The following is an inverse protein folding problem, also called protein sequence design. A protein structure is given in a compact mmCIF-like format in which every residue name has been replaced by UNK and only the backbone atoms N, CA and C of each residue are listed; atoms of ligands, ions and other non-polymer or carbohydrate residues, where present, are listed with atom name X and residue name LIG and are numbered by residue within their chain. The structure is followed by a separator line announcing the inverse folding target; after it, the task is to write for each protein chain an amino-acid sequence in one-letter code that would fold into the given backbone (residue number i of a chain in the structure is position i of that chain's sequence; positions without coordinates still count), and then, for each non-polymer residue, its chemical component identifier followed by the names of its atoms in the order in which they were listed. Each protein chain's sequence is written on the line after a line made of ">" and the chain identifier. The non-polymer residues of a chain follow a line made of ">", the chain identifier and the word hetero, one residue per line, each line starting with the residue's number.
data_IF_796069349164
#
_entry.id   IF_796069349164
#
_cell.length_a   1.000
_cell.length_b   1.000
_cell.length_c   1.000
_cell.angle_alpha   90.00
_cell.angle_beta   90.00
_cell.angle_gamma   90.00
#
_symmetry.space_group_name_H-M   'P 1'
#
loop_
_entity.id
_entity.type
_entity.pdbx_description
1 polymer ?
#
# COMPACT_ATOMS: atom_id res chain seq x y z
N UNK A 1 29.00 -19.53 45.69
CA UNK A 1 28.08 -20.37 46.50
C UNK A 1 27.12 -20.23 46.65
N UNK A 2 25.58 -20.88 45.95
CA UNK A 2 24.49 -20.08 45.99
C UNK A 2 23.83 -18.71 46.50
N UNK A 3 23.10 -18.06 45.72
CA UNK A 3 21.76 -16.92 46.17
C UNK A 3 20.81 -17.61 45.99
N UNK A 4 20.12 -17.27 46.91
CA UNK A 4 18.32 -18.33 46.92
C UNK A 4 17.43 -16.86 46.00
N UNK A 5 16.27 -17.85 45.20
CA UNK A 5 15.80 -17.17 44.25
C UNK A 5 14.68 -17.14 45.39
N UNK A 6 14.17 -16.05 45.95
CA UNK A 6 12.70 -15.53 46.02
C UNK A 6 11.86 -15.22 45.20
N UNK A 7 10.74 -16.23 44.92
CA UNK A 7 9.19 -15.70 44.90
C UNK A 7 8.32 -14.56 44.63
N UNK A 8 8.00 -13.58 43.85
CA UNK A 8 7.03 -12.56 44.06
C UNK A 8 6.41 -12.69 42.77
N UNK A 9 5.20 -12.67 42.96
CA UNK A 9 4.43 -13.11 42.45
C UNK A 9 3.30 -11.46 42.84
N UNK A 10 2.91 -11.11 42.01
CA UNK A 10 2.16 -9.54 42.45
C UNK A 10 1.35 -9.38 40.91
N UNK A 11 0.10 -9.88 41.19
CA UNK A 11 -0.98 -9.30 40.21
C UNK A 11 -1.46 -8.26 40.55
N UNK A 12 -2.32 -6.98 39.69
CA UNK A 12 -2.45 -5.96 39.74
C UNK A 12 -4.21 -6.45 39.53
N UNK A 13 -4.85 -6.03 40.43
CA UNK A 13 -6.31 -5.56 40.05
C UNK A 13 -6.27 -4.75 38.94
N UNK A 14 -7.37 -5.39 37.44
CA UNK A 14 -7.93 -5.06 36.87
C UNK A 14 -9.34 -4.07 36.98
N UNK A 15 -10.02 -2.52 37.17
CA UNK A 15 -11.91 -2.87 37.17
C UNK A 15 -11.85 -2.13 35.61
N UNK A 16 -12.98 -2.51 35.21
CA UNK A 16 -13.67 -2.07 34.13
C UNK A 16 -13.87 -0.94 33.44
N UNK A 17 -13.61 -0.47 32.96
CA UNK A 17 -13.70 1.18 32.29
C UNK A 17 -15.10 1.19 31.28
N UNK A 18 -15.90 1.42 31.82
CA UNK A 18 -17.11 1.46 31.35
C UNK A 18 -17.53 2.17 29.77
N UNK A 19 -17.68 1.90 28.75
CA UNK A 19 -18.73 1.86 27.88
C UNK A 19 -19.32 3.70 27.91
N UNK A 20 -18.72 4.47 27.46
CA UNK A 20 -19.40 5.75 27.18
C UNK A 20 -18.30 7.03 27.07
N UNK A 21 -18.44 7.68 26.25
CA UNK A 21 -17.78 9.11 25.87
C UNK A 21 -16.23 8.52 25.14
N UNK A 22 -16.44 8.01 24.05
CA UNK A 22 -14.71 8.66 23.26
C UNK A 22 -15.78 9.47 21.97
N UNK A 23 -15.65 10.64 22.18
CA UNK A 23 -15.27 11.84 21.21
C UNK A 23 -14.15 11.72 20.73
N UNK A 24 -13.78 10.97 19.69
CA UNK A 24 -11.89 11.08 18.82
C UNK A 24 -12.11 12.41 18.34
N UNK A 25 -10.99 13.50 19.20
CA UNK A 25 -10.03 14.22 18.51
C UNK A 25 -9.43 14.30 17.58
N UNK A 26 -10.09 15.04 16.99
CA UNK A 26 -9.20 14.91 15.48
C UNK A 26 -8.23 15.84 15.09
N UNK A 27 -6.64 15.89 15.64
CA UNK A 27 -5.89 16.61 15.32
C UNK A 27 -5.68 16.29 13.95
N UNK A 28 -5.54 17.24 13.31
CA UNK A 28 -4.24 16.78 11.75
C UNK A 28 -2.51 16.81 12.15
N UNK A 29 -1.80 15.99 12.07
CA UNK A 29 -0.96 15.22 12.08
C UNK A 29 -0.10 16.45 10.80
N UNK A 30 0.33 17.87 11.53
CA UNK A 30 1.40 18.41 10.92
C UNK A 30 2.70 17.42 9.99
N UNK A 31 2.81 17.04 9.14
CA UNK A 31 4.05 16.10 8.55
C UNK A 31 4.73 17.04 7.60
N UNK A 32 6.56 16.81 8.77
CA UNK A 32 7.59 17.40 8.34
C UNK A 32 8.47 16.26 7.78
N UNK A 33 8.63 15.71 6.76
CA UNK A 33 9.50 14.74 5.75
C UNK A 33 10.43 15.80 5.32
N UNK A 34 11.77 15.57 6.39
CA UNK A 34 12.79 15.83 5.49
C UNK A 34 13.43 14.17 4.69
N UNK A 35 13.40 14.31 3.20
CA UNK A 35 13.34 13.38 2.35
C UNK A 35 15.52 13.40 1.98
N UNK A 36 16.07 12.58 2.73
CA UNK A 36 17.53 12.80 2.01
C UNK A 36 17.40 11.32 1.07
N UNK A 37 17.65 11.80 -0.06
CA UNK A 37 17.68 10.80 -1.07
C UNK A 37 19.06 9.64 -0.66
N UNK A 38 19.27 8.22 -0.31
CA UNK A 38 19.52 7.22 0.16
C UNK A 38 19.47 7.21 1.84
N UNK A 39 18.32 7.11 2.36
CA UNK A 39 17.96 5.56 2.95
C UNK A 39 16.86 5.81 3.84
N UNK A 40 16.66 4.29 4.25
CA UNK A 40 15.21 3.63 4.54
C UNK A 40 15.07 4.45 5.91
N UNK A 41 14.54 5.38 5.89
CA UNK A 41 14.23 6.58 7.31
C UNK A 41 13.06 5.89 7.72
N UNK A 42 12.64 5.00 8.81
CA UNK A 42 11.74 5.02 9.52
C UNK A 42 11.29 6.25 9.99
N UNK A 43 9.56 6.68 9.12
CA UNK A 43 9.04 7.99 9.57
C UNK A 43 7.67 7.63 9.73
N UNK A 44 7.05 8.08 10.67
CA UNK A 44 5.40 7.90 10.54
C UNK A 44 4.71 9.10 10.53
N UNK A 45 3.82 8.24 9.43
CA UNK A 45 3.06 9.24 8.27
C UNK A 45 1.52 9.11 8.89
N UNK A 46 1.12 10.07 9.22
CA UNK A 46 -0.47 9.82 9.91
C UNK A 46 -0.58 9.20 11.42
N UNK A 47 0.28 8.83 11.98
CA UNK A 47 0.67 7.94 13.41
C UNK A 47 1.08 6.84 12.98
N UNK A 48 1.04 6.44 11.80
CA UNK A 48 1.32 4.71 11.24
C UNK A 48 2.98 5.08 11.31
N UNK A 49 3.84 3.98 11.29
CA UNK A 49 4.99 3.67 11.33
C UNK A 49 5.26 2.97 9.58
N UNK A 50 5.91 3.96 8.96
CA UNK A 50 5.88 3.95 7.37
C UNK A 50 7.72 3.48 7.30
N UNK A 51 7.97 3.27 6.45
CA UNK A 51 9.09 3.24 5.36
C UNK A 51 9.66 3.94 4.35
N UNK A 52 9.92 5.50 4.63
CA UNK A 52 10.35 5.73 2.93
C UNK A 52 11.44 4.28 2.29
N UNK A 53 10.43 3.96 1.01
CA UNK A 53 10.92 2.88 0.84
C UNK A 53 10.73 3.20 -0.80
N UNK A 54 12.19 3.63 -1.57
CA UNK A 54 12.05 3.51 -3.21
C UNK A 54 11.91 4.27 -3.66
N UNK A 55 12.58 5.95 -3.54
CA UNK A 55 12.17 7.03 -4.13
C UNK A 55 13.73 6.99 -5.38
N UNK A 56 13.49 7.32 -6.40
CA UNK A 56 14.14 7.13 -7.29
C UNK A 56 15.03 8.65 -7.32
N UNK A 57 14.88 9.45 -6.88
CA UNK A 57 15.66 11.08 -6.62
C UNK A 57 14.79 12.02 -6.15
N UNK A 58 15.73 13.30 -5.55
CA UNK A 58 15.40 14.13 -4.14
C UNK A 58 13.40 14.30 -4.54
N UNK A 59 13.14 14.85 -5.90
CA UNK A 59 12.17 14.84 -6.03
C UNK A 59 10.71 14.16 -6.16
N UNK A 60 11.33 13.07 -6.25
CA UNK A 60 10.23 12.11 -6.68
C UNK A 60 9.18 11.96 -4.91
N UNK A 61 9.61 12.60 -4.20
CA UNK A 61 8.72 12.37 -2.76
C UNK A 61 8.86 13.65 -2.32
N UNK A 62 7.46 14.35 -1.77
CA UNK A 62 7.66 15.24 -1.00
C UNK A 62 6.48 15.83 -0.48
N UNK A 63 6.02 16.71 0.35
CA UNK A 63 4.59 17.42 0.14
C UNK A 63 4.46 18.79 -0.42
N UNK A 64 3.01 18.76 -0.75
CA UNK A 64 2.90 19.81 -1.74
C UNK A 64 1.11 20.55 -1.54
N UNK A 65 1.11 21.19 -1.41
CA UNK A 65 -0.76 22.14 -1.60
C UNK A 65 -1.26 22.10 -2.71
N UNK A 66 -2.15 21.58 -2.78
CA UNK A 66 -2.70 21.51 -4.32
C UNK A 66 -4.29 21.53 -3.62
N UNK A 67 -5.04 21.90 -4.52
CA UNK A 67 -6.44 22.19 -4.45
C UNK A 67 -6.98 22.67 -2.75
N UNK A 68 -6.00 23.49 -2.07
CA UNK A 68 -6.06 24.22 -0.86
C UNK A 68 -5.39 23.16 -0.09
N UNK A 69 -4.96 21.92 -0.29
CA UNK A 69 -4.92 20.87 0.71
C UNK A 69 -3.29 20.29 1.25
N UNK A 70 -2.64 19.85 2.11
CA UNK A 70 -1.76 19.47 2.05
C UNK A 70 -1.52 17.80 1.83
N UNK A 71 -1.01 17.45 0.88
CA UNK A 71 -0.88 16.13 0.35
C UNK A 71 0.68 15.74 0.13
N UNK A 72 0.71 14.17 0.24
CA UNK A 72 2.31 13.29 -0.03
C UNK A 72 2.51 13.69 -1.58
N UNK A 73 3.11 14.10 -2.02
CA UNK A 73 3.23 14.36 -3.61
C UNK A 73 4.23 13.55 -3.95
N UNK A 74 3.67 12.29 -5.20
CA UNK A 74 5.04 11.22 -5.58
C UNK A 74 5.20 11.73 -7.36
N UNK A 75 6.24 11.75 -7.78
CA UNK A 75 6.35 11.95 -8.92
C UNK A 75 7.82 11.18 -9.40
N UNK A 76 7.84 10.71 -10.82
CA UNK A 76 8.65 9.87 -11.53
C UNK A 76 9.04 10.56 -12.99
N UNK A 77 10.11 11.04 -12.86
CA UNK A 77 10.14 12.02 -14.46
C UNK A 77 10.94 10.76 -14.99
N UNK A 78 11.00 10.90 -16.62
CA UNK A 78 11.72 10.25 -17.46
C UNK A 78 13.02 9.68 -16.99
N UNK A 79 13.64 8.83 -17.21
CA UNK A 79 14.50 8.36 -17.04
C UNK A 79 15.47 8.21 -15.33
N UNK A 80 14.10 8.76 -14.38
CA UNK A 80 14.52 8.31 -13.15
C UNK A 80 14.81 6.44 -13.05
N UNK A 81 15.16 6.12 -12.30
CA UNK A 81 15.56 4.45 -12.06
C UNK A 81 15.70 4.39 -10.16
N UNK A 82 15.30 2.91 -10.25
CA UNK A 82 14.91 2.11 -9.28
C UNK A 82 15.30 1.03 -9.69
N UNK A 83 17.04 1.00 -8.85
CA UNK A 83 17.59 -0.72 -9.34
C UNK A 83 17.15 -1.71 -8.24
N UNK A 84 16.17 -2.64 -8.00
CA UNK A 84 16.11 -3.80 -7.33
C UNK A 84 17.16 -4.80 -7.75
N UNK A 85 18.25 -4.41 -8.74
CA UNK A 85 19.09 -5.47 -9.20
C UNK A 85 18.27 -6.53 -10.33
N UNK A 86 17.36 -6.40 -10.00
CA UNK A 86 16.72 -7.74 -11.31
C UNK A 86 16.07 -7.31 -12.49
N UNK A 87 15.69 -5.77 -12.50
CA UNK A 87 15.19 -5.04 -13.52
C UNK A 87 14.87 -3.49 -13.48
N UNK A 88 14.84 -3.02 -14.72
CA UNK A 88 15.21 -1.39 -14.83
C UNK A 88 13.46 -1.05 -14.54
N UNK A 89 13.39 -0.06 -13.35
CA UNK A 89 11.77 -0.05 -12.87
C UNK A 89 12.11 1.85 -12.43
N UNK A 90 10.94 2.50 -12.56
CA UNK A 90 10.98 3.81 -11.63
C UNK A 90 9.74 3.96 -10.98
N UNK A 91 10.14 4.12 -9.80
CA UNK A 91 9.29 4.07 -8.29
C UNK A 91 9.60 5.23 -8.09
N UNK A 92 8.23 5.75 -7.12
CA UNK A 92 8.47 6.43 -5.76
C UNK A 92 7.43 5.74 -5.24
N UNK A 93 8.12 5.42 -4.22
CA UNK A 93 6.84 4.95 -2.86
C UNK A 93 7.31 4.72 -1.71
N UNK A 94 6.11 4.49 -0.73
CA UNK A 94 6.26 4.39 0.78
C UNK A 94 5.68 2.90 1.32
N UNK A 95 6.36 2.16 1.87
CA UNK A 95 5.77 0.78 2.36
C UNK A 95 5.73 1.13 3.94
N UNK A 96 4.07 0.49 4.42
CA UNK A 96 3.68 0.51 5.79
C UNK A 96 4.63 -0.58 6.46
N UNK A 97 4.92 -0.66 7.62
CA UNK A 97 5.30 -1.83 8.30
C UNK A 97 4.66 -3.37 7.85
N UNK A 98 5.33 -4.74 8.10
CA UNK A 98 4.60 -5.99 7.79
C UNK A 98 3.94 -6.38 8.63
N UNK A 99 2.36 -6.79 8.34
CA UNK A 99 1.32 -7.32 8.97
C UNK A 99 1.43 -8.53 9.52
N UNK A 100 1.43 -9.10 10.53
CA UNK A 100 1.56 -10.81 9.84
C UNK A 100 0.03 -11.02 9.10
N UNK A 101 -0.13 -11.94 8.73
CA UNK A 101 -1.28 -12.53 7.55
C UNK A 101 -1.64 -14.20 8.73
N UNK A 102 -2.55 -13.40 9.34
CA UNK A 102 -3.67 -14.66 10.34
C UNK A 102 -4.86 -14.41 9.66
N UNK A 103 -4.85 -15.88 8.75
CA UNK A 103 -6.04 -16.56 8.54
C UNK A 103 -7.54 -16.07 9.37
N UNK A 104 -7.89 -15.55 8.30
CA UNK A 104 -9.75 -14.60 8.73
C UNK A 104 -9.45 -13.84 9.06
N UNK A 105 -7.90 -12.81 9.90
CA UNK A 105 -8.34 -11.45 10.27
C UNK A 105 -7.99 -10.46 9.11
N UNK A 106 -9.57 -9.36 9.11
CA UNK A 106 -9.70 -8.30 8.85
C UNK A 106 -8.79 -7.10 8.80
N UNK A 107 -8.41 -7.02 7.47
CA UNK A 107 -7.51 -5.60 7.33
C UNK A 107 -8.28 -4.37 7.21
N UNK A 108 -8.30 -3.19 7.17
CA UNK A 108 -9.19 -1.60 6.67
C UNK A 108 -7.64 -1.15 6.00
N UNK A 109 -8.04 -0.31 4.91
CA UNK A 109 -7.38 0.57 3.96
C UNK A 109 -7.76 1.84 3.30
N UNK A 110 -7.60 2.95 3.99
CA UNK A 110 -8.60 3.93 3.19
C UNK A 110 -7.54 5.14 2.61
N UNK A 111 -7.53 5.47 1.78
CA UNK A 111 -6.54 6.73 1.50
C UNK A 111 -7.03 7.45 0.46
N UNK A 112 -6.99 9.06 0.50
CA UNK A 112 -7.61 9.68 -0.78
C UNK A 112 -6.34 10.02 -2.10
N UNK A 113 -6.55 9.24 -3.20
CA UNK A 113 -5.73 10.03 -4.25
C UNK A 113 -6.25 10.90 -5.09
N UNK A 114 -5.57 12.30 -5.60
CA UNK A 114 -5.61 12.85 -6.58
C UNK A 114 -4.54 12.55 -7.98
N UNK A 115 -4.78 12.11 -9.09
CA UNK A 115 -4.22 12.12 -10.18
C UNK A 115 -4.34 13.43 -11.26
N UNK A 116 -3.43 14.22 -11.67
CA UNK A 116 -3.62 15.36 -12.25
C UNK A 116 -4.19 14.99 -13.45
N UNK A 117 -5.31 15.74 -13.87
CA UNK A 117 -5.69 15.72 -15.46
C UNK A 117 -5.34 15.80 -16.67
N UNK A 118 -4.44 16.87 -16.20
CA UNK A 118 -3.03 17.18 -17.45
C UNK A 118 -2.68 16.22 -17.99
N UNK A 119 -2.15 16.18 -19.74
CA UNK A 119 -1.31 14.94 -19.99
C UNK A 119 0.17 14.90 -19.34
N UNK A 120 0.44 16.27 -18.91
CA UNK A 120 1.76 16.18 -18.24
C UNK A 120 1.59 15.67 -16.33
N UNK A 121 1.81 14.40 -16.21
CA UNK A 121 1.31 14.48 -15.29
C UNK A 121 0.74 13.17 -14.84
N UNK A 122 -0.06 12.58 -15.77
CA UNK A 122 -1.22 11.65 -15.79
C UNK A 122 -0.16 10.30 -16.07
N UNK A 123 -0.73 9.24 -16.00
CA UNK A 123 0.05 7.93 -16.13
C UNK A 123 -0.95 7.74 -17.72
N UNK A 124 -1.29 8.59 -18.34
CA UNK A 124 -1.55 8.04 -20.20
C UNK A 124 -0.28 8.03 -20.63
N UNK A 125 -0.20 7.29 -21.85
CA UNK A 125 0.94 7.51 -22.41
C UNK A 125 2.27 6.49 -21.81
N UNK A 126 2.00 5.78 -20.85
CA UNK A 126 3.17 4.82 -20.11
C UNK A 126 2.68 3.77 -20.60
N UNK A 127 3.88 2.93 -21.41
CA UNK A 127 3.90 1.59 -22.05
C UNK A 127 3.95 0.63 -20.37
N UNK A 128 2.41 0.40 -20.30
CA UNK A 128 2.47 -1.17 -19.70
C UNK A 128 1.83 -0.37 -18.14
N UNK A 129 1.73 -0.99 -16.79
CA UNK A 129 1.10 -0.59 -15.35
C UNK A 129 2.18 0.14 -15.02
N UNK A 130 1.31 1.17 -14.30
CA UNK A 130 1.33 1.94 -13.69
C UNK A 130 0.82 1.71 -12.01
N UNK A 131 1.50 1.33 -11.21
CA UNK A 131 1.41 0.89 -9.98
C UNK A 131 0.71 1.90 -8.99
N UNK A 132 -0.46 2.30 -8.46
CA UNK A 132 -0.23 3.31 -7.84
C UNK A 132 -0.42 3.13 -5.40
N UNK A 133 -0.81 1.76 -5.88
CA UNK A 133 -1.27 0.93 -4.59
C UNK A 133 -0.94 -0.98 -4.50
N UNK A 134 -0.36 -0.84 -4.12
CA UNK A 134 -0.10 -2.61 -3.76
C UNK A 134 0.21 -3.08 -2.46
N UNK A 135 -0.61 -4.44 -2.36
CA UNK A 135 -0.18 -5.00 -0.94
C UNK A 135 0.54 -6.44 -1.68
N UNK A 136 1.52 -6.57 -0.96
CA UNK A 136 2.85 -7.47 -0.86
C UNK A 136 2.68 -8.40 -0.06
N UNK A 137 3.11 -10.09 -0.53
CA UNK A 137 3.21 -10.42 1.10
C UNK A 137 4.59 -11.45 0.75
N UNK A 138 4.98 -12.10 2.15
CA UNK A 138 6.55 -12.19 2.49
C UNK A 138 5.96 -13.82 1.40
N UNK A 139 7.47 -13.77 1.06
CA UNK A 139 7.60 -15.32 0.65
C UNK A 139 7.61 -16.43 1.81
N UNK A 140 6.84 -17.37 2.25
CA UNK A 140 7.08 -18.45 3.26
C UNK A 140 8.01 -18.93 2.90
N UNK A 141 8.82 -19.71 4.03
CA UNK A 141 10.36 -20.31 4.56
C UNK A 141 10.58 -21.23 3.47
N UNK A 142 9.61 -21.93 2.84
CA UNK A 142 10.19 -23.16 1.84
C UNK A 142 9.27 -22.43 0.24
N UNK A 143 9.10 -21.24 0.03
CA UNK A 143 8.87 -20.75 -1.46
C UNK A 143 9.29 -20.79 -2.30
N UNK A 144 9.20 -21.92 -3.43
CA UNK A 144 10.33 -21.60 -4.22
C UNK A 144 10.21 -20.61 -5.14
N UNK A 145 9.05 -19.69 -5.15
CA UNK A 145 8.87 -18.56 -6.23
C UNK A 145 10.11 -17.28 -5.78
N UNK A 146 10.66 -17.01 -6.58
CA UNK A 146 11.57 -16.06 -6.91
C UNK A 146 11.22 -14.39 -7.28
N UNK A 147 9.97 -14.61 -7.71
CA UNK A 147 9.13 -13.28 -8.44
C UNK A 147 7.63 -12.67 -7.06
N UNK A 148 8.58 -11.82 -6.84
CA UNK A 148 7.61 -10.94 -5.84
C UNK A 148 6.68 -10.33 -6.10
N UNK A 149 5.26 -11.05 -7.25
CA UNK A 149 4.20 -9.81 -7.48
C UNK A 149 3.46 -9.89 -6.10
N UNK A 150 2.87 -8.54 -6.46
CA UNK A 150 1.87 -7.90 -5.12
C UNK A 150 1.11 -8.99 -5.40
N UNK A 151 0.43 -9.31 -4.35
CA UNK A 151 -0.70 -10.00 -3.55
C UNK A 151 -2.33 -9.16 -4.86
N UNK A 152 -2.35 -8.17 -3.90
CA UNK A 152 -3.00 -7.00 -4.90
C UNK A 152 -2.53 -5.78 -5.51
N UNK A 153 -3.43 -5.27 -6.68
CA UNK A 153 -2.46 -3.97 -7.03
C UNK A 153 -3.31 -3.44 -7.87
N UNK A 154 -3.81 -1.93 -7.58
CA UNK A 154 -4.42 -0.57 -7.72
C UNK A 154 -3.68 -0.07 -9.26
N UNK A 155 -3.66 -0.19 -10.34
CA UNK A 155 -2.66 0.37 -11.40
C UNK A 155 -3.59 1.07 -12.60
N UNK A 156 -2.67 1.45 -13.34
CA UNK A 156 -3.19 2.05 -14.48
C UNK A 156 -2.67 0.92 -15.84
N UNK A 157 -3.66 0.95 -16.65
CA UNK A 157 -3.22 0.38 -17.70
C UNK A 157 -3.92 0.69 -18.88
N UNK A 158 -3.53 1.57 -20.27
CA UNK A 158 -4.08 1.50 -21.49
C UNK A 158 -5.08 3.04 -20.80
N UNK A 159 -4.74 3.66 -20.40
CA UNK A 159 -5.80 4.73 -19.74
C UNK A 159 -6.79 4.97 -18.65
N UNK A 160 -6.81 3.15 -18.63
CA UNK A 160 -8.23 2.70 -17.51
C UNK A 160 -7.50 2.04 -16.05
N UNK A 161 -8.24 2.07 -15.00
CA UNK A 161 -7.79 1.94 -13.76
C UNK A 161 -8.07 0.69 -13.39
N UNK A 162 -7.58 0.07 -12.74
CA UNK A 162 -8.06 -1.45 -12.50
C UNK A 162 -7.13 -1.92 -11.05
N UNK A 163 -8.00 -2.72 -10.36
CA UNK A 163 -7.88 -3.61 -9.55
C UNK A 163 -7.36 -4.90 -9.83
N UNK A 164 -6.31 -5.95 -9.35
CA UNK A 164 -6.28 -7.33 -9.83
C UNK A 164 -6.00 -7.80 -8.04
N UNK A 165 -6.47 -9.23 -8.38
CA UNK A 165 -5.94 -9.84 -6.90
C UNK A 165 -5.40 -11.25 -7.75
N UNK A 166 -4.36 -11.72 -6.58
CA UNK A 166 -3.70 -12.94 -7.25
C UNK A 166 -4.02 -14.03 -6.15
N UNK A 167 -3.71 -15.17 -6.59
CA UNK A 167 -3.66 -16.56 -5.70
C UNK A 167 -2.18 -17.15 -6.45
N UNK A 168 -1.44 -17.86 -5.70
CA UNK A 168 -0.08 -18.52 -5.57
C UNK A 168 0.02 -19.47 -4.95
N UNK A 169 -0.62 -21.08 -5.54
CA UNK A 169 -0.67 -21.93 -5.28
C UNK A 169 0.78 -22.45 -4.79
N UNK A 170 0.85 -23.54 -3.74
CA UNK A 170 2.42 -23.46 -3.28
C UNK A 170 2.93 -24.88 -4.47
N UNK A 171 2.18 -25.12 -5.30
CA UNK A 171 2.94 -25.63 -5.92
C UNK A 171 2.70 -25.37 -7.60
N UNK A 172 1.89 -24.08 -8.18
CA UNK A 172 1.93 -23.90 -9.46
C UNK A 172 2.95 -23.14 -9.78
N UNK A 173 3.41 -23.04 -11.20
CA UNK A 173 4.85 -22.22 -11.60
C UNK A 173 4.36 -21.06 -12.38
N UNK A 174 3.44 -20.17 -12.02
CA UNK A 174 2.74 -19.04 -12.16
C UNK A 174 1.52 -18.37 -11.05
N UNK A 175 1.45 -16.82 -10.61
CA UNK A 175 0.44 -16.44 -10.38
C UNK A 175 -0.90 -16.53 -11.02
N UNK A 176 -2.44 -16.86 -10.37
CA UNK A 176 -3.55 -16.88 -10.78
C UNK A 176 -3.86 -15.52 -10.62
N UNK A 177 -4.54 -14.62 -11.17
CA UNK A 177 -5.73 -13.58 -11.46
C UNK A 177 -6.71 -14.43 -10.66
N UNK A 178 -7.11 -14.06 -9.58
CA UNK A 178 -8.87 -14.62 -9.12
C UNK A 178 -9.56 -13.90 -9.27
N UNK A 179 -9.31 -12.43 -9.13
CA UNK A 179 -10.16 -11.19 -9.01
C UNK A 179 -9.57 -10.28 -10.05
N UNK A 180 -10.54 -9.50 -10.66
CA UNK A 180 -10.08 -8.25 -11.51
C UNK A 180 -11.34 -7.23 -11.83
N UNK A 181 -11.22 -5.97 -10.68
CA UNK A 181 -12.39 -5.01 -11.30
C UNK A 181 -12.10 -3.68 -11.95
N UNK A 182 -12.57 -3.43 -12.46
CA UNK A 182 -12.36 -2.15 -13.55
C UNK A 182 -13.20 -0.57 -12.53
N UNK A 183 -12.18 0.09 -12.46
CA UNK A 183 -12.48 1.46 -11.68
C UNK A 183 -13.12 2.21 -12.47
N UNK A 184 -14.34 2.09 -12.91
CA UNK A 184 -15.12 3.06 -13.96
C UNK A 184 -15.00 4.61 -13.56
N UNK A 185 -15.52 5.04 -12.59
CA UNK A 185 -15.68 6.17 -11.93
C UNK A 185 -14.76 6.99 -11.63
N UNK A 186 -13.45 6.36 -12.07
CA UNK A 186 -12.11 7.39 -11.18
C UNK A 186 -12.17 8.57 -11.96
N UNK A 187 -11.73 9.67 -11.27
CA UNK A 187 -11.84 11.01 -11.93
C UNK A 187 -10.69 11.74 -12.00
N UNK A 188 -9.97 11.90 -12.94
CA UNK A 188 -8.48 12.36 -12.98
C UNK A 188 -8.96 14.48 -12.36
N UNK A 189 -7.99 14.59 -11.61
CA UNK A 189 -7.99 16.24 -11.52
C UNK A 189 -8.98 16.51 -10.22
N UNK A 190 -9.58 15.12 -9.58
CA UNK A 190 -10.14 15.03 -8.34
C UNK A 190 -9.67 14.28 -7.16
N UNK A 191 -9.72 14.69 -5.95
CA UNK A 191 -9.70 13.14 -5.18
C UNK A 191 -10.89 12.13 -5.12
N UNK A 192 -9.91 11.16 -5.37
CA UNK A 192 -10.80 9.81 -5.39
C UNK A 192 -10.48 8.96 -3.58
N UNK A 193 -11.76 8.81 -3.03
CA UNK A 193 -11.00 8.15 -1.55
C UNK A 193 -11.75 6.91 -2.01
N UNK A 194 -10.70 5.98 -1.84
CA UNK A 194 -10.51 4.32 -2.27
C UNK A 194 -10.69 3.85 -0.58
N UNK A 195 -11.52 2.69 -0.28
CA UNK A 195 -11.21 1.89 0.94
C UNK A 195 -10.96 0.57 0.35
N UNK A 196 -10.71 -0.27 1.20
CA UNK A 196 -9.77 -2.05 0.73
C UNK A 196 -10.71 -2.03 1.83
N UNK A 197 -10.80 -3.21 1.94
CA UNK A 197 -11.61 -4.68 3.04
C UNK A 197 -10.96 -5.72 2.69
N UNK A 198 -9.67 -6.48 3.87
CA UNK A 198 -9.01 -7.72 2.93
C UNK A 198 -9.11 -8.65 4.10
N UNK A 199 -9.45 -9.86 3.61
CA UNK A 199 -9.12 -11.25 4.74
C UNK A 199 -8.24 -11.99 3.56
N UNK A 200 -6.52 -12.05 4.26
CA UNK A 200 -5.64 -12.65 3.37
C UNK A 200 -5.77 -14.20 4.17
N UNK A 201 -5.58 -15.05 2.81
CA UNK A 201 -5.40 -15.92 3.21
C UNK A 201 -5.83 -16.98 2.02
N UNK A 202 -5.46 -18.61 2.54
CA UNK A 202 -5.18 -19.50 0.77
C UNK A 202 -6.21 -20.24 1.22
N UNK A 203 -7.57 -20.05 2.22
CA UNK A 203 -8.49 -20.58 2.34
C UNK A 203 -9.64 -20.11 1.62
N UNK A 204 -10.60 -20.53 2.02
CA UNK A 204 -11.81 -19.95 1.29
C UNK A 204 -12.48 -19.16 2.65
N UNK A 205 -11.96 -18.18 3.67
CA UNK A 205 -12.20 -17.48 3.90
C UNK A 205 -11.81 -16.26 3.76
N UNK A 206 -10.50 -16.11 2.18
CA UNK A 206 -10.32 -14.74 2.20
C UNK A 206 -11.75 -14.33 1.61
N UNK A 207 -10.96 -12.72 1.63
CA UNK A 207 -11.56 -11.54 0.41
C UNK A 207 -10.96 -10.23 0.25
N UNK A 208 -11.46 -9.82 -0.45
CA UNK A 208 -10.91 -8.50 -0.89
C UNK A 208 -12.90 -7.93 -1.58
N UNK A 209 -12.77 -6.42 -0.78
CA UNK A 209 -13.70 -5.74 -0.93
C UNK A 209 -13.16 -4.63 -1.59
N UNK A 210 -13.28 -3.66 -2.51
CA UNK A 210 -13.15 -2.26 -2.75
C UNK A 210 -13.96 -1.15 -2.83
N UNK A 211 -13.81 -0.17 -2.78
CA UNK A 211 -15.33 0.67 -3.05
C UNK A 211 -13.89 2.20 -3.16
N UNK A 212 -14.73 2.85 -4.13
CA UNK A 212 -14.29 4.12 -4.71
C UNK A 212 -15.29 4.93 -4.72
N UNK A 213 -14.58 6.43 -3.78
CA UNK A 213 -16.44 6.86 -2.92
C UNK A 213 -17.83 6.33 -2.53
N UNK A 214 -17.16 5.83 -1.64
CA UNK A 214 -18.49 5.08 -1.54
C UNK A 214 -19.18 3.68 -2.13
N UNK A 215 -19.05 3.73 -3.51
CA UNK A 215 -19.41 2.76 -4.67
C UNK A 215 -18.59 1.57 -4.51
N UNK A 216 -19.10 0.41 -4.81
CA UNK A 216 -17.90 -0.85 -4.48
C UNK A 216 -18.06 -1.04 -5.95
N UNK A 217 -16.43 -1.52 -6.29
CA UNK A 217 -16.10 -1.91 -7.81
C UNK A 217 -15.74 -3.45 -7.80
N UNK A 218 -14.98 -3.36 -6.46
CA UNK A 218 -14.64 -4.90 -6.03
C UNK A 218 -15.23 -6.06 -5.19
N UNK A 219 -15.80 -6.90 -5.16
CA UNK A 219 -16.35 -7.77 -3.75
C UNK A 219 -16.15 -8.95 -4.13
N UNK A 220 -14.89 -9.70 -3.88
CA UNK A 220 -14.04 -10.72 -3.99
C UNK A 220 -14.44 -11.54 -2.64
N UNK A 221 -14.61 -12.81 -2.80
CA UNK A 221 -14.58 -13.69 -2.08
C UNK A 221 -14.17 -15.12 -2.16
N UNK A 222 -13.06 -15.80 -1.61
CA UNK A 222 -12.16 -16.94 -1.76
C UNK A 222 -10.78 -16.79 -1.52
N UNK A 223 -9.92 -17.94 -1.30
CA UNK A 223 -8.68 -18.14 -1.87
C UNK A 223 -7.71 -16.56 -2.60
N UNK A 224 -7.05 -16.50 -1.79
CA UNK A 224 -5.91 -14.95 -2.45
C UNK A 224 -4.66 -14.90 -1.75
N UNK A 225 -3.62 -14.48 -2.15
CA UNK A 225 -2.01 -14.46 -1.70
C UNK A 225 -1.46 -15.12 -2.06
N UNK A 226 -0.35 -15.36 -1.12
CA UNK A 226 1.00 -16.39 -0.72
C UNK A 226 0.82 -17.31 0.01
N UNK A 227 0.97 -18.24 0.05
CA UNK A 227 1.10 -19.22 1.84
C UNK A 227 2.06 -18.34 2.67
N UNK A 228 2.73 -16.70 2.57
CA UNK A 228 3.20 -16.67 2.94
C UNK A 228 2.69 -16.05 4.52
N UNK A 229 3.46 -15.51 5.61
CA UNK A 229 2.57 -14.65 7.08
C UNK A 229 2.96 -13.54 7.19
N UNK A 230 3.12 -12.99 6.32
CA UNK A 230 2.95 -11.36 6.19
C UNK A 230 2.77 -10.70 5.08
N UNK A 231 2.05 -9.45 5.23
CA UNK A 231 1.94 -8.66 4.35
C UNK A 231 2.24 -7.22 4.68
N UNK A 232 2.51 -6.38 3.42
CA UNK A 232 2.66 -4.82 3.62
C UNK A 232 2.37 -4.43 2.87
N UNK A 233 1.58 -3.29 2.84
CA UNK A 233 0.85 -1.83 2.11
C UNK A 233 1.71 -1.38 1.65
N UNK A 234 2.18 -0.89 -0.02
CA UNK A 234 2.77 0.11 -0.37
C UNK A 234 1.91 0.57 -1.08
N UNK A 235 2.16 2.36 -1.07
CA UNK A 235 1.35 3.25 -2.21
C UNK A 235 2.52 4.19 -2.43
N UNK A 236 2.12 4.92 -4.11
CA UNK A 236 3.11 5.77 -4.69
C UNK A 236 3.09 5.63 -6.02
N UNK A 237 3.83 5.61 -7.09
CA UNK A 237 4.03 5.27 -8.16
C UNK A 237 4.84 3.93 -8.28
N UNK A 238 4.76 3.51 -9.11
CA UNK A 238 5.54 2.10 -9.76
C UNK A 238 5.30 2.01 -10.93
N UNK A 239 6.11 1.99 -11.97
CA UNK A 239 6.38 2.31 -13.12
C UNK A 239 6.65 0.47 -13.65
N UNK A 240 6.36 -0.13 -13.93
CA UNK A 240 6.67 -1.61 -14.97
C UNK A 240 7.42 -1.32 -16.12
N UNK A 241 8.50 -1.49 -16.75
CA UNK A 241 8.83 -2.11 -17.57
C UNK A 241 8.78 -0.31 -18.32
N UNK A 242 8.82 0.61 -18.40
CA UNK A 242 8.90 1.85 -19.26
C UNK A 242 9.51 3.36 -17.98
N UNK A 243 11.10 3.29 -18.44
CA UNK A 243 11.83 4.27 -17.48
C UNK A 243 11.81 5.45 -18.30
N UNK A 244 11.67 5.39 -19.22
CA UNK A 244 11.22 6.96 -20.31
C UNK A 244 9.51 7.21 -20.87
N UNK A 245 8.85 6.85 -20.01
CA UNK A 245 7.55 7.28 -19.93
C UNK A 245 7.40 8.93 -19.42
N UNK A 246 6.49 9.60 -19.57
CA UNK A 246 6.21 10.48 -19.49
C UNK A 246 6.24 11.03 -17.89
N UNK A 247 6.36 12.34 -17.44
CA UNK A 247 6.35 12.15 -15.84
C UNK A 247 4.77 11.73 -15.72
N UNK A 248 5.51 11.37 -14.13
CA UNK A 248 4.15 10.62 -13.88
C UNK A 248 3.90 11.52 -12.34
N UNK A 249 2.34 12.02 -11.79
CA UNK A 249 2.27 12.74 -10.62
C UNK A 249 1.27 12.39 -9.75
N UNK A 250 1.17 12.14 -8.39
CA UNK A 250 0.46 11.81 -7.85
C UNK A 250 0.48 11.82 -6.44
N UNK A 251 -1.22 12.42 -5.83
CA UNK A 251 -0.86 12.98 -4.67
C UNK A 251 -1.53 11.89 -3.80
N UNK A 252 -1.74 12.07 -2.59
CA UNK A 252 -2.52 10.99 -1.54
C UNK A 252 -2.21 11.57 -0.27
N UNK A 253 -3.56 11.96 0.35
CA UNK A 253 -3.55 12.16 1.48
C UNK A 253 -4.67 11.12 2.42
N UNK A 254 -4.61 11.63 3.82
CA UNK A 254 -5.97 10.61 4.65
C UNK A 254 -5.96 9.39 4.71
N UNK A 255 -4.46 8.99 4.62
CA UNK A 255 -4.24 7.48 4.65
C UNK A 255 -3.93 7.16 5.96
N UNK A 256 -4.88 5.63 6.34
CA UNK A 256 -5.30 4.72 7.34
C UNK A 256 -5.16 3.26 7.09
N UNK A 257 -4.53 2.55 8.00
CA UNK A 257 -4.81 1.36 8.06
C UNK A 257 -5.11 0.80 9.39
N UNK A 258 -6.00 -0.26 9.16
CA UNK A 258 -6.15 -0.72 10.58
C UNK A 258 -6.38 -2.19 10.89
#
# INVERSE_FOLDING_TARGET
>A
MHLDYGDRTRKQPRHPVSEGDMKRLWLPVILSIAVSACSATNTYIAGVGAGVTQVAAEHSLGVSDIQGTKALRFEVRPGDRWNDGFKDSSRSEISFNRMPDIDGVEYKYRFDVLIPSEVDGNPNGVKGQVIIAQWHQGKGGDSKYTLGWPTAALYFSEGKLWVSVILVEKDAGMPKQVALGHVADFQFGKWNSFEFTTVWGQTQNGSVKARLNGKTFLDYSGPNGYPGTENWFKFGIYRINDVYAPTTVAFFKDLHRD
#
